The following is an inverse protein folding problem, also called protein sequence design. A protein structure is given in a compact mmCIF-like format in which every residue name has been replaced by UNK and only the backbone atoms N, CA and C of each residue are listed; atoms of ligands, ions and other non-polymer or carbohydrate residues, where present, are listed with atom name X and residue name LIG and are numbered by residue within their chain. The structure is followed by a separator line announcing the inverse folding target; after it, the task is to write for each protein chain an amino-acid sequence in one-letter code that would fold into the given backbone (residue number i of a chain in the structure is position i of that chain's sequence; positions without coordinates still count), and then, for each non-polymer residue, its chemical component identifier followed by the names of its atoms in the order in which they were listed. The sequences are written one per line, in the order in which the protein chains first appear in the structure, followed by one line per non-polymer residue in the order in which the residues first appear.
data_IF_766033438756
#
_entry.id   IF_766033438756
#
_cell.length_a   1.000
_cell.length_b   1.000
_cell.length_c   1.000
_cell.angle_alpha   90.00
_cell.angle_beta   90.00
_cell.angle_gamma   90.00
#
_symmetry.space_group_name_H-M   'P 1'
#
loop_
_entity.id
_entity.type
_entity.pdbx_description
1 polymer ?
#
# COMPACT_ATOMS: atom_id res chain seq x y z
N UNK A 1 -44.85 -54.91 -18.11
CA UNK A 1 -43.95 -53.82 -17.93
C UNK A 1 -44.24 -52.88 -17.15
N UNK A 2 -45.20 -53.36 -16.16
CA UNK A 2 -45.89 -52.46 -15.42
C UNK A 2 -45.57 -52.89 -13.60
N UNK A 3 -44.68 -53.18 -13.44
CA UNK A 3 -43.86 -53.81 -11.98
C UNK A 3 -42.58 -53.30 -11.70
N UNK A 4 -41.59 -53.15 -13.14
CA UNK A 4 -40.50 -52.66 -12.85
C UNK A 4 -40.15 -51.22 -12.52
N UNK A 5 -41.34 -50.10 -13.01
CA UNK A 5 -41.65 -48.50 -13.22
C UNK A 5 -41.87 -48.15 -11.70
N UNK A 6 -42.37 -49.36 -10.59
CA UNK A 6 -42.86 -48.68 -9.19
C UNK A 6 -41.41 -49.22 -7.97
N UNK A 7 -41.06 -50.14 -8.61
CA UNK A 7 -39.45 -50.31 -7.82
C UNK A 7 -38.12 -49.20 -7.90
N UNK A 8 -38.32 -48.54 -9.30
CA UNK A 8 -37.32 -47.35 -8.87
C UNK A 8 -37.56 -46.35 -8.65
N UNK A 9 -38.80 -45.72 -8.82
CA UNK A 9 -39.73 -44.67 -7.72
C UNK A 9 -39.68 -44.77 -6.05
N UNK A 10 -39.94 -45.62 -6.12
CA UNK A 10 -39.38 -46.48 -4.64
C UNK A 10 -38.08 -46.18 -4.18
N UNK A 11 -37.22 -46.35 -4.61
CA UNK A 11 -35.75 -46.64 -4.54
C UNK A 11 -35.46 -45.03 -4.26
N UNK A 12 -35.33 -43.84 -5.49
CA UNK A 12 -35.38 -42.70 -5.80
C UNK A 12 -35.92 -42.02 -4.72
N UNK A 13 -37.23 -42.32 -4.03
CA UNK A 13 -37.80 -41.85 -2.57
C UNK A 13 -37.05 -41.81 -1.42
N UNK A 14 -35.69 -42.76 -1.39
CA UNK A 14 -35.65 -43.16 -0.07
C UNK A 14 -34.00 -42.53 0.10
N UNK A 15 -33.09 -41.91 -1.11
CA UNK A 15 -32.18 -41.44 -1.44
C UNK A 15 -32.45 -40.02 -0.40
N UNK A 16 -33.20 -39.08 -0.71
CA UNK A 16 -33.78 -37.70 0.01
C UNK A 16 -34.01 -37.71 1.55
N UNK A 17 -33.55 -38.81 2.82
CA UNK A 17 -33.77 -38.16 3.66
C UNK A 17 -31.98 -38.47 4.32
N UNK A 18 -31.37 -38.86 3.98
CA UNK A 18 -29.79 -38.47 4.22
C UNK A 18 -29.44 -37.42 4.07
N UNK A 19 -29.98 -36.04 4.37
CA UNK A 19 -29.03 -34.82 4.49
C UNK A 19 -29.57 -34.68 5.68
N UNK A 20 -28.23 -35.40 6.59
CA UNK A 20 -28.27 -35.01 8.16
C UNK A 20 -27.44 -33.30 8.07
N UNK A 21 -28.60 -32.76 7.29
CA UNK A 21 -28.05 -31.08 7.61
C UNK A 21 -27.98 -30.74 9.47
N UNK A 22 -26.79 -30.26 9.87
CA UNK A 22 -26.83 -29.70 11.25
C UNK A 22 -27.78 -29.03 11.12
N UNK A 23 -28.72 -28.73 12.67
CA UNK A 23 -29.71 -27.89 12.59
C UNK A 23 -29.47 -26.31 12.55
N UNK A 24 -30.44 -25.46 12.11
CA UNK A 24 -29.81 -24.23 12.28
C UNK A 24 -29.27 -23.78 13.54
N UNK A 25 -29.63 -23.89 14.58
CA UNK A 25 -29.29 -23.48 15.70
C UNK A 25 -27.51 -23.84 16.01
N UNK A 26 -27.58 -25.19 15.52
CA UNK A 26 -25.74 -25.56 15.78
C UNK A 26 -25.13 -25.20 14.32
N UNK A 27 -25.66 -25.05 13.20
CA UNK A 27 -25.01 -24.08 12.86
C UNK A 27 -24.85 -22.57 12.82
N UNK A 28 -25.54 -21.86 13.60
CA UNK A 28 -25.36 -20.31 14.32
C UNK A 28 -24.57 -20.30 15.30
N UNK A 29 -24.98 -21.20 16.18
CA UNK A 29 -23.55 -21.62 17.67
C UNK A 29 -22.35 -22.07 17.35
N UNK A 30 -22.01 -22.86 16.00
CA UNK A 30 -20.73 -22.80 15.51
C UNK A 30 -20.28 -22.12 14.56
N UNK A 31 -20.59 -20.80 13.98
CA UNK A 31 -20.67 -19.61 13.36
C UNK A 31 -20.39 -18.76 14.10
N UNK A 32 -21.25 -19.12 15.93
CA UNK A 32 -20.72 -17.66 16.49
C UNK A 32 -19.84 -17.76 17.58
N UNK A 33 -18.97 -18.74 17.54
CA UNK A 33 -18.41 -19.60 18.23
C UNK A 33 -16.86 -19.21 17.15
N UNK A 34 -17.28 -19.90 16.15
CA UNK A 34 -15.98 -18.95 15.04
C UNK A 34 -15.60 -18.09 15.04
N UNK A 35 -16.63 -16.69 14.99
CA UNK A 35 -16.48 -15.64 14.50
C UNK A 35 -15.89 -15.32 15.87
N UNK A 36 -15.73 -15.57 17.19
CA UNK A 36 -15.25 -15.06 18.03
C UNK A 36 -13.91 -15.74 17.90
N UNK A 37 -13.54 -16.76 17.87
CA UNK A 37 -12.40 -16.91 17.93
C UNK A 37 -11.14 -16.39 16.94
N UNK A 38 -11.94 -16.07 15.51
CA UNK A 38 -11.45 -15.10 14.42
C UNK A 38 -11.48 -13.62 14.57
N UNK A 39 -12.15 -13.53 15.72
CA UNK A 39 -11.93 -12.10 16.56
C UNK A 39 -10.77 -11.83 17.62
N UNK A 40 -10.64 -13.06 18.24
CA UNK A 40 -9.54 -13.24 19.35
C UNK A 40 -8.16 -13.23 18.38
N UNK A 41 -8.25 -14.01 17.35
CA UNK A 41 -7.01 -14.19 16.50
C UNK A 41 -6.65 -13.07 16.10
N UNK A 42 -7.45 -12.19 15.04
CA UNK A 42 -7.38 -10.76 14.72
C UNK A 42 -7.13 -9.74 15.60
N UNK A 43 -8.12 -9.69 16.68
CA UNK A 43 -6.98 -9.11 18.26
C UNK A 43 -5.54 -9.01 18.77
N UNK A 44 -5.20 -10.23 17.98
CA UNK A 44 -3.62 -10.65 19.15
C UNK A 44 -2.72 -10.61 17.81
N UNK A 45 -3.68 -10.71 16.52
CA UNK A 45 -2.54 -10.62 15.42
C UNK A 45 -1.63 -8.92 15.28
N UNK A 46 -0.51 -8.78 14.51
CA UNK A 46 0.34 -7.79 14.28
C UNK A 46 -0.20 -7.14 13.11
N UNK A 47 -1.35 -5.98 13.00
CA UNK A 47 -2.18 -5.50 11.98
C UNK A 47 -1.64 -4.12 10.86
N UNK A 48 -0.94 -4.13 10.02
CA UNK A 48 -0.16 -3.13 8.93
C UNK A 48 -0.87 -2.96 7.76
N UNK A 49 -0.81 -1.47 8.22
CA UNK A 49 -1.44 -1.02 6.31
C UNK A 49 -0.38 -0.83 5.19
N UNK A 50 -0.93 -0.89 4.50
CA UNK A 50 -0.12 -1.38 3.07
C UNK A 50 -0.75 -0.86 2.14
N UNK A 51 0.23 -0.12 1.34
CA UNK A 51 0.24 0.46 0.01
C UNK A 51 0.40 0.10 -1.18
N UNK A 52 -0.83 -0.16 -2.85
CA UNK A 52 0.23 -0.75 -3.45
C UNK A 52 1.52 -0.70 -4.14
N UNK A 53 2.54 -0.12 -3.74
CA UNK A 53 3.70 0.46 -3.82
C UNK A 53 5.26 -0.54 -3.75
N UNK A 54 6.33 -0.38 -4.50
CA UNK A 54 7.00 -0.96 -4.26
C UNK A 54 8.12 -1.20 -3.53
N UNK A 55 7.50 -0.04 -2.42
CA UNK A 55 8.41 0.13 -1.05
C UNK A 55 7.81 -0.71 0.04
N UNK A 56 6.48 -1.40 -0.39
CA UNK A 56 6.06 -2.66 0.41
C UNK A 56 6.59 -3.86 0.54
N UNK A 57 7.29 -4.01 -1.35
CA UNK A 57 7.74 -5.73 -1.59
C UNK A 57 7.98 -6.68 -0.66
N UNK A 58 8.82 -5.65 0.47
CA UNK A 58 9.14 -6.62 1.70
C UNK A 58 8.60 -7.36 2.03
N UNK A 59 7.37 -6.17 2.54
CA UNK A 59 6.24 -7.20 3.41
C UNK A 59 5.56 -7.84 2.97
N UNK A 60 4.95 -7.81 1.62
CA UNK A 60 4.18 -8.20 0.56
C UNK A 60 4.80 -9.89 0.55
N UNK A 61 5.89 -9.92 0.52
CA UNK A 61 6.87 -11.25 0.46
C UNK A 61 7.08 -11.92 1.57
N UNK A 62 7.07 -11.11 2.73
CA UNK A 62 7.13 -11.89 3.76
C UNK A 62 5.58 -12.62 4.32
N UNK A 63 4.46 -12.19 3.45
CA UNK A 63 3.25 -12.56 3.44
C UNK A 63 3.20 -13.92 2.65
N UNK A 64 3.54 -13.56 1.56
CA UNK A 64 3.61 -14.42 0.87
C UNK A 64 4.05 -15.90 1.14
N UNK A 65 5.42 -16.12 1.54
CA UNK A 65 6.50 -17.04 1.55
C UNK A 65 6.13 -17.53 3.16
N UNK A 66 4.82 -16.95 3.78
CA UNK A 66 4.73 -16.70 5.49
C UNK A 66 5.62 -16.84 6.72
N UNK A 67 6.70 -16.13 5.76
CA UNK A 67 7.88 -15.85 6.93
C UNK A 67 7.44 -15.49 8.45
N UNK A 68 6.53 -14.86 8.68
CA UNK A 68 6.22 -14.29 9.59
C UNK A 68 5.53 -15.20 10.57
N UNK A 69 4.87 -16.15 10.05
CA UNK A 69 4.40 -17.31 10.78
C UNK A 69 5.66 -18.32 10.92
N UNK A 70 6.22 -18.70 9.85
CA UNK A 70 7.48 -19.44 10.45
C UNK A 70 8.66 -18.57 11.56
N UNK A 71 8.22 -17.52 12.25
CA UNK A 71 8.91 -16.78 12.47
C UNK A 71 8.70 -16.11 13.80
N UNK A 72 6.94 -16.72 13.78
CA UNK A 72 5.88 -17.35 15.72
C UNK A 72 5.16 -15.98 15.72
N UNK A 73 5.09 -15.09 14.40
CA UNK A 73 4.03 -14.13 14.66
C UNK A 73 3.27 -14.23 13.48
N UNK A 74 1.82 -14.05 14.07
CA UNK A 74 0.68 -13.34 12.64
C UNK A 74 0.32 -12.29 12.50
N UNK A 75 1.10 -11.79 11.28
CA UNK A 75 0.82 -10.34 10.91
C UNK A 75 0.20 -10.35 9.48
N UNK A 76 -0.91 -9.24 9.56
CA UNK A 76 -1.96 -9.40 8.87
C UNK A 76 -1.73 -7.95 8.21
N UNK A 77 -2.20 -7.81 6.97
CA UNK A 77 -1.76 -6.52 6.01
C UNK A 77 -3.39 -6.50 5.91
N UNK A 78 -3.44 -5.09 6.24
CA UNK A 78 -4.66 -4.26 5.20
C UNK A 78 -4.12 -3.03 4.34
N UNK A 79 -4.74 -4.11 3.18
CA UNK A 79 -4.49 -3.38 1.75
C UNK A 79 -5.38 -2.32 1.60
N UNK A 80 -4.54 -0.71 1.31
CA UNK A 80 -5.34 0.30 1.06
C UNK A 80 -4.08 0.72 -0.19
N UNK A 81 -5.62 1.34 -1.26
CA UNK A 81 -5.23 1.74 -2.48
C UNK A 81 -5.01 3.49 -2.23
N UNK A 82 -4.98 4.00 -0.91
CA UNK A 82 -5.04 5.20 -0.75
C UNK A 82 -4.29 5.37 0.42
N UNK A 83 -3.37 6.46 0.65
CA UNK A 83 -2.57 6.50 1.99
C UNK A 83 -3.89 6.84 3.68
N UNK A 84 -4.51 7.62 2.89
CA UNK A 84 -5.76 8.13 3.83
C UNK A 84 -6.16 7.38 4.36
N UNK A 85 -7.15 6.08 3.98
CA UNK A 85 -7.46 5.07 4.23
C UNK A 85 -6.44 4.63 5.47
N UNK A 86 -5.28 4.38 5.51
CA UNK A 86 -4.31 3.62 6.95
C UNK A 86 -4.29 4.83 7.58
N UNK A 87 -4.89 5.98 7.41
CA UNK A 87 -4.29 6.95 8.12
C UNK A 87 -5.58 6.67 9.10
N UNK A 88 -6.69 6.95 8.72
CA UNK A 88 -8.05 6.40 9.78
C UNK A 88 -7.58 5.08 10.15
N UNK A 89 -7.58 3.83 9.46
CA UNK A 89 -7.64 2.94 10.50
C UNK A 89 -6.44 3.33 11.69
N UNK A 90 -5.71 3.69 11.46
CA UNK A 90 -4.07 3.84 12.40
C UNK A 90 -4.73 4.79 13.86
N UNK A 91 -5.79 5.90 13.28
CA UNK A 91 -5.96 6.93 14.39
C UNK A 91 -6.94 6.35 15.16
N UNK A 92 -7.78 5.36 14.19
CA UNK A 92 -8.69 4.50 14.95
C UNK A 92 -8.61 3.34 15.42
N UNK A 93 -7.18 2.92 16.05
CA UNK A 93 -6.79 2.06 16.20
C UNK A 93 -6.68 0.45 15.84
N UNK A 94 -6.96 0.55 14.85
CA UNK A 94 -7.45 -0.53 14.13
C UNK A 94 -6.56 -1.57 13.73
N UNK A 95 -5.47 -1.00 13.38
CA UNK A 95 -3.91 -1.61 13.31
C UNK A 95 -3.13 -0.94 13.89
N UNK A 96 -1.95 -1.28 14.40
CA UNK A 96 -0.92 -1.44 14.72
C UNK A 96 0.24 -0.05 14.18
N UNK A 97 0.31 -0.44 12.95
CA UNK A 97 1.48 -0.04 11.91
C UNK A 97 0.90 0.32 10.27
N UNK A 98 1.64 1.17 10.04
CA UNK A 98 1.74 1.35 8.49
C UNK A 98 2.51 1.87 7.65
N UNK A 99 2.97 1.22 6.30
CA UNK A 99 3.67 2.30 5.44
C UNK A 99 3.04 3.29 4.89
N UNK A 100 4.07 4.43 5.01
CA UNK A 100 2.98 6.21 4.64
C UNK A 100 4.77 6.76 4.43
N UNK A 101 4.39 8.21 4.41
CA UNK A 101 5.63 8.44 4.11
C UNK A 101 5.52 9.73 5.76
N UNK A 102 6.80 11.09 5.26
CA UNK A 102 6.46 11.38 6.66
C UNK A 102 5.89 13.17 6.92
N UNK A 103 5.03 13.53 5.64
CA UNK A 103 4.75 14.38 5.65
C UNK A 103 2.91 14.23 6.37
N UNK A 104 2.71 13.21 6.02
CA UNK A 104 1.41 12.33 6.61
C UNK A 104 1.76 11.86 7.62
N UNK A 105 2.94 10.93 8.35
CA UNK A 105 3.01 11.26 9.84
C UNK A 105 2.99 11.79 10.21
N UNK A 106 3.44 12.78 10.12
CA UNK A 106 4.25 14.53 10.74
C UNK A 106 3.00 15.16 11.51
N UNK A 107 2.02 14.92 10.16
CA UNK A 107 0.56 15.46 10.01
C UNK A 107 -0.52 15.11 11.55
N UNK A 108 -0.25 13.55 11.08
CA UNK A 108 -1.03 13.06 12.17
C UNK A 108 -0.30 13.38 13.74
N UNK A 109 0.81 12.82 13.99
CA UNK A 109 1.37 13.14 15.09
C UNK A 109 0.91 14.53 15.86
N UNK A 110 0.55 15.53 14.95
CA UNK A 110 -0.01 16.83 15.26
C UNK A 110 -0.94 16.71 15.90
N UNK A 111 -2.13 15.67 15.18
CA UNK A 111 -3.39 15.16 15.72
C UNK A 111 -3.38 14.00 16.67
N UNK A 112 -2.99 14.41 17.80
CA UNK A 112 -2.73 13.63 19.06
C UNK A 112 -2.61 11.73 18.54
N UNK A 113 -1.85 11.49 17.63
CA UNK A 113 -1.62 10.26 17.59
C UNK A 113 -0.12 9.80 17.14
N UNK A 114 0.48 9.60 18.33
CA UNK A 114 2.04 9.40 17.82
C UNK A 114 2.31 8.09 17.40
N UNK A 115 3.75 8.46 16.81
CA UNK A 115 4.06 7.35 15.83
C UNK A 115 5.78 7.26 16.05
N UNK A 116 6.09 5.80 16.07
CA UNK A 116 7.16 5.51 16.21
C UNK A 116 7.84 5.20 14.94
N UNK A 117 8.85 6.07 13.88
CA UNK A 117 9.46 5.70 12.98
C UNK A 117 10.13 4.10 12.95
N UNK A 118 10.38 3.10 11.99
CA UNK A 118 10.51 2.01 12.35
C UNK A 118 11.72 1.47 11.12
N UNK A 119 11.11 2.24 10.54
CA UNK A 119 12.16 2.34 8.88
C UNK A 119 11.87 3.14 7.89
N UNK A 120 12.93 3.65 7.23
CA UNK A 120 13.07 4.63 6.28
C UNK A 120 12.76 3.06 5.26
N UNK A 121 11.97 4.12 4.33
CA UNK A 121 11.68 2.84 2.99
C UNK A 121 12.26 4.02 1.42
N UNK A 122 12.84 2.92 0.26
CA UNK A 122 13.15 3.08 -0.75
C UNK A 122 11.56 4.12 -1.52
N UNK A 123 10.60 4.53 -0.83
CA UNK A 123 9.69 4.94 -1.65
C UNK A 123 10.08 6.34 -2.71
N UNK A 124 10.17 6.95 -3.35
CA UNK A 124 9.60 7.67 -4.36
C UNK A 124 8.77 8.22 -5.30
N UNK A 125 8.81 9.37 -5.63
CA UNK A 125 7.44 9.44 -6.82
C UNK A 125 8.35 10.64 -7.99
N UNK A 126 7.57 10.79 -8.83
CA UNK A 126 7.81 11.11 -10.01
C UNK A 126 6.50 11.93 -10.46
N UNK A 127 6.96 13.31 -11.02
CA UNK A 127 6.02 13.75 -11.89
C UNK A 127 5.76 13.69 -13.35
N UNK A 128 4.79 13.64 -13.71
CA UNK A 128 4.72 12.47 -15.26
C UNK A 128 3.38 13.41 -15.54
N UNK A 129 3.67 13.85 -17.31
CA UNK A 129 2.82 14.68 -17.98
C UNK A 129 1.95 13.66 -18.97
N UNK A 130 0.80 14.13 -19.00
CA UNK A 130 0.50 13.59 -19.93
C UNK A 130 0.79 13.85 -21.45
N UNK A 131 0.95 12.51 -21.96
CA UNK A 131 1.42 12.65 -23.52
C UNK A 131 0.67 13.80 -24.35
N UNK A 132 -0.61 13.67 -24.15
CA UNK A 132 -1.22 14.68 -24.95
C UNK A 132 -1.74 16.03 -24.77
N UNK A 133 -0.79 16.12 -23.00
CA UNK A 133 -0.93 18.31 -22.85
C UNK A 133 0.32 18.60 -23.13
N UNK A 134 1.01 18.12 -23.82
CA UNK A 134 2.14 18.55 -24.60
C UNK A 134 3.11 19.38 -23.43
N UNK A 135 2.91 18.53 -22.40
CA UNK A 135 4.05 19.20 -21.34
C UNK A 135 5.25 18.53 -21.53
N UNK A 136 6.02 19.00 -21.11
CA UNK A 136 7.85 18.41 -21.37
C UNK A 136 8.90 18.89 -20.74
N UNK A 137 7.84 20.55 -19.95
CA UNK A 137 9.14 20.95 -18.93
C UNK A 137 8.10 21.52 -18.04
N UNK A 138 8.66 21.43 -16.59
CA UNK A 138 7.49 22.20 -15.51
C UNK A 138 7.14 23.81 -15.52
N UNK A 139 7.63 24.50 -16.38
CA UNK A 139 7.18 25.95 -16.82
C UNK A 139 6.09 25.78 -17.51
N UNK A 140 6.05 24.39 -17.94
CA UNK A 140 4.37 24.35 -19.20
C UNK A 140 3.60 24.29 -18.79
N UNK A 141 3.52 23.49 -16.69
CA UNK A 141 2.29 23.08 -16.31
C UNK A 141 1.31 24.42 -15.82
N UNK A 142 1.54 25.59 -16.39
CA UNK A 142 0.68 26.57 -16.38
C UNK A 142 -0.57 26.74 -16.80
N UNK A 143 -1.26 27.20 -16.01
CA UNK A 143 -3.12 26.22 -16.63
C UNK A 143 -3.17 25.16 -16.84
N UNK A 144 -2.52 24.28 -15.77
CA UNK A 144 -2.46 22.74 -16.45
C UNK A 144 -3.46 22.11 -15.37
N UNK A 145 -3.80 21.24 -15.01
CA UNK A 145 -4.48 20.38 -13.94
C UNK A 145 -3.27 18.94 -13.19
N UNK A 146 -2.92 19.29 -12.08
CA UNK A 146 -1.66 18.12 -11.83
C UNK A 146 -2.60 17.71 -10.45
N UNK A 147 -2.72 16.38 -10.53
CA UNK A 147 -3.31 15.25 -9.51
C UNK A 147 -1.83 14.80 -8.76
N UNK A 148 -2.70 14.90 -7.23
CA UNK A 148 -1.89 14.34 -6.19
C UNK A 148 -2.92 14.19 -4.86
N UNK A 149 -2.25 13.71 -4.05
CA UNK A 149 -2.98 13.56 -2.44
C UNK A 149 -2.48 14.90 -1.54
N UNK A 150 -3.66 15.20 -1.27
CA UNK A 150 -2.83 16.56 -0.29
C UNK A 150 -2.59 16.49 1.13
N UNK A 151 -1.84 17.07 1.54
CA UNK A 151 -1.12 16.78 2.70
C UNK A 151 -0.16 15.85 2.91
N UNK A 152 0.42 15.49 1.76
CA UNK A 152 1.26 14.24 1.46
C UNK A 152 2.55 14.51 0.92
N UNK A 153 3.83 13.87 0.39
CA UNK A 153 5.01 13.97 -0.19
C UNK A 153 4.14 14.37 -1.64
N UNK A 154 3.49 13.97 -1.90
CA UNK A 154 3.26 14.44 -3.57
C UNK A 154 2.44 15.61 -3.48
N UNK A 155 1.84 16.18 -2.71
CA UNK A 155 1.26 17.87 -2.31
C UNK A 155 2.91 18.37 -2.31
N UNK A 156 3.42 17.53 -1.39
CA UNK A 156 4.96 18.65 -1.36
C UNK A 156 5.81 18.57 -2.39
N UNK A 157 6.02 17.70 -3.37
CA UNK A 157 6.40 17.59 -4.14
C UNK A 157 5.84 18.09 -5.59
N UNK A 158 4.69 18.52 -5.50
CA UNK A 158 3.86 19.57 -6.34
C UNK A 158 4.16 21.27 -5.96
N UNK A 159 4.03 21.41 -4.57
CA UNK A 159 4.61 22.66 -4.10
C UNK A 159 6.66 23.32 -4.99
N UNK A 160 7.37 21.96 -4.89
CA UNK A 160 8.30 22.40 -5.26
C UNK A 160 8.67 22.39 -6.65
N UNK A 161 7.66 21.80 -7.50
CA UNK A 161 7.79 21.31 -9.07
C UNK A 161 7.50 23.37 -9.55
N UNK A 162 6.24 23.43 -8.38
CA UNK A 162 5.55 25.17 -9.45
C UNK A 162 6.72 25.66 -8.70
N UNK A 163 6.45 25.79 -7.52
CA UNK A 163 7.96 26.83 -6.69
C UNK A 163 9.13 27.11 -7.75
N UNK A 164 9.80 26.16 -8.41
CA UNK A 164 10.93 26.66 -8.92
C UNK A 164 10.59 27.26 -9.89
N UNK A 165 9.85 27.24 -10.73
CA UNK A 165 9.63 27.99 -11.95
C UNK A 165 8.41 29.34 -11.83
N UNK A 166 7.87 29.32 -10.91
CA UNK A 166 6.72 30.36 -10.62
C UNK A 166 5.81 30.39 -11.94
N UNK A 167 4.82 29.66 -12.25
CA UNK A 167 4.41 29.91 -13.80
C UNK A 167 3.42 31.23 -13.75
N UNK A 168 3.76 31.33 -15.21
CA UNK A 168 2.56 32.70 -15.40
C UNK A 168 1.32 32.79 -14.69
N UNK A 169 0.67 31.63 -14.98
CA UNK A 169 -1.03 31.11 -14.67
C UNK A 169 -0.95 30.10 -13.49
N UNK A 170 -2.10 30.06 -12.59
CA UNK A 170 -2.73 29.27 -11.57
C UNK A 170 -2.11 27.60 -12.35
N UNK A 171 -1.34 26.80 -11.68
CA UNK A 171 -1.45 25.08 -11.28
C UNK A 171 -2.46 24.56 -10.75
N UNK A 172 -3.57 24.02 -11.32
CA UNK A 172 -4.58 23.49 -10.55
C UNK A 172 -4.41 22.43 -9.54
N UNK A 173 -4.63 22.23 -8.75
CA UNK A 173 -4.22 21.05 -7.93
C UNK A 173 -5.58 20.09 -7.63
N UNK A 174 -5.63 19.19 -8.05
CA UNK A 174 -6.37 17.99 -8.04
C UNK A 174 -6.56 17.07 -6.92
N UNK A 175 -7.12 16.81 -5.94
CA UNK A 175 -6.72 15.80 -5.15
C UNK A 175 -7.54 14.30 -5.50
N UNK A 176 -6.86 13.49 -5.83
CA UNK A 176 -7.29 11.99 -5.99
C UNK A 176 -6.11 11.08 -5.42
N UNK A 177 -6.74 10.45 -4.14
CA UNK A 177 -6.08 9.75 -3.44
C UNK A 177 -5.71 8.34 -4.01
N UNK A 178 -7.02 7.84 -4.31
CA UNK A 178 -6.22 6.39 -5.09
C UNK A 178 -5.21 6.16 -5.94
N UNK A 179 -3.85 5.94 -5.55
CA UNK A 179 -3.24 4.93 -7.06
C UNK A 179 -3.58 5.13 -8.64
N UNK A 180 -4.35 4.25 -8.40
CA UNK A 180 -4.42 3.46 -9.58
C UNK A 180 -5.59 3.86 -10.48
N UNK A 181 -6.57 4.91 -9.26
CA UNK A 181 -7.80 6.04 -10.24
C UNK A 181 -6.15 6.84 -10.93
N UNK A 182 -5.42 7.10 -10.17
CA UNK A 182 -4.43 8.13 -10.61
C UNK A 182 -4.09 7.84 -12.21
N UNK A 183 -3.21 6.79 -11.98
CA UNK A 183 -2.59 6.25 -12.98
C UNK A 183 -4.15 5.91 -14.03
N UNK A 184 -4.88 5.63 -13.72
CA UNK A 184 -6.16 5.61 -14.89
C UNK A 184 -6.26 6.92 -15.73
N UNK A 185 -6.38 7.80 -14.77
CA UNK A 185 -7.25 9.10 -15.43
C UNK A 185 -6.10 9.82 -16.16
N UNK A 186 -4.55 9.68 -15.66
CA UNK A 186 -3.39 9.74 -17.11
C UNK A 186 -3.60 9.48 -17.88
N UNK A 187 -3.41 7.96 -18.07
CA UNK A 187 -3.61 6.97 -19.24
C UNK A 187 -4.73 7.48 -20.12
N UNK A 188 -6.14 7.46 -19.64
CA UNK A 188 -7.21 8.21 -20.34
C UNK A 188 -6.88 9.80 -20.88
N UNK A 189 -5.96 10.27 -20.71
CA UNK A 189 -5.74 12.04 -21.08
C UNK A 189 -6.78 12.83 -19.94
N UNK A 190 -7.44 12.09 -18.54
CA UNK A 190 -8.26 13.02 -18.18
C UNK A 190 -7.63 14.30 -17.29
N UNK A 191 -5.99 14.11 -17.10
CA UNK A 191 -5.21 15.05 -16.08
C UNK A 191 -3.94 15.50 -16.67
N UNK A 192 -3.79 16.47 -16.57
CA UNK A 192 -2.35 16.87 -17.45
C UNK A 192 -1.25 16.40 -16.72
N UNK A 193 -1.37 16.17 -15.47
CA UNK A 193 0.37 15.64 -15.16
C UNK A 193 -0.33 15.24 -13.65
N UNK A 194 0.94 14.19 -13.21
CA UNK A 194 0.03 13.99 -11.79
C UNK A 194 1.37 13.58 -11.28
N UNK A 195 1.50 12.87 -9.45
CA UNK A 195 2.79 12.41 -8.87
C UNK A 195 2.10 10.98 -8.85
N UNK A 196 3.13 10.13 -9.28
CA UNK A 196 2.93 8.57 -9.51
C UNK A 196 3.94 8.10 -8.30
N UNK A 197 3.94 7.25 -7.76
CA UNK A 197 4.94 6.26 -7.28
C UNK A 197 5.39 5.00 -8.31
N UNK A 198 6.31 3.87 -7.66
CA UNK A 198 6.20 2.61 -8.32
C UNK A 198 5.48 1.73 -7.77
N UNK A 199 5.24 0.76 -8.56
CA UNK A 199 5.30 0.70 -10.06
C UNK A 199 4.35 1.82 -11.05
N UNK A 200 3.17 2.24 -10.56
CA UNK A 200 2.63 2.99 -11.28
C UNK A 200 3.25 3.99 -12.43
N UNK A 201 4.56 4.88 -11.87
CA UNK A 201 5.51 5.61 -12.53
C UNK A 201 5.70 4.92 -13.78
N UNK A 202 6.22 3.71 -13.39
CA UNK A 202 7.09 2.87 -15.23
C UNK A 202 6.16 2.46 -15.63
N UNK A 203 4.52 2.38 -15.24
CA UNK A 203 3.50 1.97 -16.17
C UNK A 203 3.48 3.54 -16.94
N UNK A 204 3.04 4.48 -16.35
CA UNK A 204 2.31 5.79 -16.62
C UNK A 204 3.98 5.95 -18.28
N UNK A 205 4.85 5.75 -17.78
CA UNK A 205 6.30 6.21 -18.73
C UNK A 205 6.44 4.93 -19.83
N UNK A 206 5.92 3.83 -19.96
CA UNK A 206 5.75 2.83 -20.91
C UNK A 206 4.30 3.13 -21.71
N UNK A 207 3.43 3.93 -21.41
CA UNK A 207 2.82 4.70 -22.13
C UNK A 207 3.02 6.08 -23.12
N UNK A 208 4.57 6.30 -22.99
CA UNK A 208 4.95 7.49 -23.61
C UNK A 208 4.32 8.78 -22.93
N UNK A 209 4.05 9.03 -21.28
CA UNK A 209 4.10 10.09 -20.82
C UNK A 209 5.35 10.16 -20.23
N UNK A 210 5.45 11.70 -20.40
CA UNK A 210 6.98 12.62 -20.08
C UNK A 210 7.02 12.24 -18.45
N UNK A 211 8.68 12.44 -17.74
CA UNK A 211 8.74 12.29 -16.69
C UNK A 211 9.27 14.19 -16.28
N UNK A 212 8.99 14.70 -15.45
CA UNK A 212 9.07 16.29 -15.38
C UNK A 212 10.35 16.47 -14.33
N UNK A 213 10.19 15.22 -13.10
CA UNK A 213 10.58 15.72 -12.50
C UNK A 213 11.08 14.31 -11.23
N UNK A 214 11.95 13.56 -10.87
CA UNK A 214 12.30 12.86 -9.72
C UNK A 214 12.55 13.10 -8.26
N UNK A 215 11.90 12.64 -7.51
CA UNK A 215 12.01 13.17 -6.35
C UNK A 215 12.81 12.28 -5.85
N UNK A 216 13.66 11.55 -6.33
CA UNK A 216 15.58 11.48 -5.88
C UNK A 216 16.16 12.45 -6.51
N UNK A 217 16.15 12.92 -7.42
CA UNK A 217 16.76 14.40 -8.09
C UNK A 217 17.16 15.26 -6.79
N UNK A 218 15.65 15.47 -5.75
CA UNK A 218 16.00 16.50 -4.90
C UNK A 218 16.07 16.18 -3.84
N UNK A 219 16.93 14.60 -3.45
CA UNK A 219 17.27 14.27 -2.79
C UNK A 219 16.20 14.23 -1.64
N UNK A 220 14.81 13.64 -1.53
CA UNK A 220 13.77 13.43 -0.70
C UNK A 220 13.42 12.40 -0.58
N UNK A 221 13.42 12.02 1.02
CA UNK A 221 13.43 10.39 0.93
C UNK A 221 12.02 10.58 1.78
N UNK A 222 11.17 10.18 1.90
CA UNK A 222 10.01 10.52 2.55
C UNK A 222 9.09 9.02 2.99
N UNK A 223 9.52 8.33 2.60
CA UNK A 223 8.67 6.77 2.66
C UNK A 223 8.93 6.46 3.91
N UNK A 224 8.36 5.70 4.73
CA UNK A 224 8.70 5.16 6.15
C UNK A 224 7.33 4.29 6.56
N UNK A 225 7.96 3.48 7.37
CA UNK A 225 7.15 2.49 7.94
C UNK A 225 6.68 2.71 9.48
N UNK A 226 5.83 3.55 10.17
CA UNK A 226 5.07 3.75 11.45
C UNK A 226 4.65 3.32 12.21
N UNK A 227 4.48 3.19 13.23
CA UNK A 227 3.67 2.39 14.07
C UNK A 227 3.58 3.15 15.59
N UNK A 228 2.30 2.91 15.74
CA UNK A 228 1.34 3.80 16.89
C UNK A 228 2.26 3.62 18.06
N UNK A 229 3.21 4.52 19.18
CA UNK A 229 3.31 4.28 20.10
C UNK A 229 2.44 3.74 20.96
N UNK A 230 1.26 3.96 21.32
CA UNK A 230 0.32 3.67 21.91
C UNK A 230 0.11 2.33 22.00
N UNK A 231 0.32 1.28 20.65
CA UNK A 231 0.36 0.12 20.84
C UNK A 231 1.42 -0.82 20.98
N UNK A 232 2.70 -0.19 21.35
CA UNK A 232 4.04 -0.44 21.69
C UNK A 232 4.28 -0.02 23.07
N UNK A 233 3.51 0.55 23.84
CA UNK A 233 3.21 0.03 25.34
C UNK A 233 2.95 -1.56 25.65
N UNK A 234 2.52 -1.88 24.45
CA UNK A 234 2.28 -3.46 25.39
C UNK A 234 3.33 -4.47 25.16
N UNK A 235 4.07 -5.13 26.28
CA UNK A 235 5.17 -6.08 26.19
C UNK A 235 4.79 -7.06 24.48
N UNK A 236 3.99 -7.61 24.43
CA UNK A 236 3.86 -8.73 23.33
C UNK A 236 3.57 -7.86 21.78
N UNK A 237 3.40 -6.53 21.93
CA UNK A 237 3.18 -5.68 20.70
C UNK A 237 4.74 -5.54 20.55
N UNK A 238 5.70 -4.78 21.07
CA UNK A 238 7.38 -4.48 21.06
C UNK A 238 7.74 -6.37 20.80
N UNK A 239 7.79 -6.98 21.36
CA UNK A 239 8.09 -8.09 20.90
C UNK A 239 7.97 -9.02 19.67
N UNK A 240 6.38 -8.57 18.75
CA UNK A 240 6.12 -8.78 17.47
C UNK A 240 7.11 -7.96 17.08
N UNK A 241 6.97 -6.59 17.06
CA UNK A 241 7.95 -5.38 16.13
C UNK A 241 9.38 -6.27 16.05
N UNK A 242 10.00 -6.54 16.99
CA UNK A 242 10.87 -6.96 16.65
C UNK A 242 11.45 -8.08 15.85
N UNK A 243 10.12 -9.03 15.84
CA UNK A 243 10.45 -10.25 14.97
C UNK A 243 10.06 -9.78 13.52
N UNK A 244 9.03 -8.36 13.50
CA UNK A 244 8.46 -8.24 12.23
C UNK A 244 9.96 -7.40 11.55
N UNK A 245 10.97 -6.20 12.40
CA UNK A 245 11.96 -6.08 12.01
C UNK A 245 13.04 -7.09 11.49
N UNK A 246 13.14 -7.85 11.85
CA UNK A 246 13.75 -8.79 11.67
C UNK A 246 13.23 -10.03 10.01
N UNK A 247 12.35 -10.10 9.77
CA UNK A 247 12.06 -10.89 9.33
C UNK A 247 11.71 -9.58 7.46
N UNK A 248 11.51 -8.59 8.12
CA UNK A 248 11.56 -7.78 7.05
C UNK A 248 12.85 -7.17 6.23
N UNK A 249 13.96 -7.27 7.80
CA UNK A 249 15.24 -7.05 6.82
C UNK A 249 15.77 -8.59 6.13
N UNK A 250 15.61 -10.04 6.40
CA UNK A 250 15.44 -10.49 5.77
C UNK A 250 15.17 -10.60 4.28
N UNK A 251 13.70 -10.45 3.79
CA UNK A 251 12.98 -9.97 2.72
C UNK A 251 13.64 -9.07 1.98
N UNK A 252 14.34 -8.19 2.36
CA UNK A 252 15.11 -6.88 1.59
C UNK A 252 16.66 -7.42 1.21
N UNK A 253 17.36 -8.62 2.19
CA UNK A 253 18.28 -8.96 1.62
C UNK A 253 18.13 -10.17 0.52
N UNK A 254 16.90 -10.82 0.64
CA UNK A 254 16.46 -11.44 -0.42
C UNK A 254 16.17 -10.92 -2.09
N UNK A 255 15.46 -10.00 -1.61
CA UNK A 255 15.22 -9.28 -3.02
C UNK A 255 16.17 -8.11 -3.58
N UNK A 256 17.37 -7.90 -2.44
CA UNK A 256 18.71 -7.26 -3.11
C UNK A 256 19.71 -8.20 -3.69
N UNK A 257 19.38 -9.27 -3.23
CA UNK A 257 20.11 -10.57 -3.77
C UNK A 257 19.72 -11.19 -5.24
N UNK A 258 18.22 -11.46 -5.29
CA UNK A 258 17.89 -12.31 -6.05
C UNK A 258 17.03 -10.89 -7.55
N UNK A 259 16.81 -9.93 -7.32
CA UNK A 259 16.26 -8.59 -8.10
C UNK A 259 15.29 -8.84 -7.84
N UNK A 260 14.30 -7.68 -8.27
CA UNK A 260 12.81 -7.36 -7.73
C UNK A 260 12.34 -8.45 -8.80
N UNK A 261 12.56 -8.67 -10.17
CA UNK A 261 12.09 -9.16 -11.21
C UNK A 261 11.70 -10.67 -11.03
N UNK A 262 12.65 -11.35 -9.82
CA UNK A 262 11.97 -12.75 -9.45
C UNK A 262 11.05 -12.52 -8.95
N UNK A 263 10.14 -11.78 -8.30
CA UNK A 263 9.06 -11.64 -7.34
C UNK A 263 7.52 -11.46 -8.77
N UNK A 264 7.98 -11.43 -9.57
CA UNK A 264 7.02 -11.01 -10.52
C UNK A 264 5.87 -11.44 -10.31
N UNK A 265 5.29 -12.36 -9.60
CA UNK A 265 3.81 -12.93 -9.10
C UNK A 265 3.21 -12.00 -7.79
N UNK A 266 4.22 -11.62 -7.15
CA UNK A 266 3.89 -11.12 -5.83
C UNK A 266 3.85 -9.51 -6.48
N UNK A 267 4.68 -8.74 -7.08
CA UNK A 267 4.93 -7.23 -7.33
C UNK A 267 2.85 -7.57 -8.21
N UNK A 268 2.70 -8.59 -9.16
CA UNK A 268 1.54 -8.66 -10.09
C UNK A 268 0.31 -8.38 -9.17
N UNK A 269 0.07 -9.43 -7.88
CA UNK A 269 -0.54 -9.63 -7.19
C UNK A 269 -1.14 -8.83 -6.12
N UNK A 270 0.27 -7.78 -5.67
CA UNK A 270 -0.35 -6.74 -4.47
C UNK A 270 -0.34 -5.60 -5.25
N UNK A 271 0.21 -5.14 -6.18
CA UNK A 271 0.51 -4.04 -7.25
C UNK A 271 -0.40 -4.13 -8.12
N UNK A 272 -1.10 -4.56 -8.83
CA UNK A 272 -2.01 -4.88 -10.32
C UNK A 272 -1.59 -4.39 -11.24
N UNK A 273 0.24 -4.34 -11.34
CA UNK A 273 0.40 -4.52 -12.70
C UNK A 273 1.00 -5.58 -13.62
N UNK A 274 0.82 -5.55 -14.75
CA UNK A 274 0.99 -6.38 -15.92
C UNK A 274 2.81 -6.93 -16.17
N UNK A 275 3.18 -8.21 -16.85
CA UNK A 275 4.27 -8.08 -17.02
C UNK A 275 5.31 -7.32 -17.32
N UNK A 276 5.20 -6.25 -18.70
CA UNK A 276 5.38 -5.64 -19.05
C UNK A 276 6.34 -4.47 -18.47
N UNK A 277 5.08 -4.10 -17.66
CA UNK A 277 5.47 -3.14 -16.35
C UNK A 277 6.88 -3.65 -15.66
N UNK A 278 6.49 -4.83 -15.26
CA UNK A 278 7.27 -5.27 -14.05
C UNK A 278 8.56 -5.55 -15.31
N UNK A 279 9.08 -5.83 -16.18
CA UNK A 279 10.47 -6.19 -16.58
C UNK A 279 10.49 -4.57 -17.00
N UNK A 280 9.92 -3.50 -17.02
CA UNK A 280 10.34 -2.38 -17.47
C UNK A 280 10.66 -1.40 -15.87
N UNK A 281 10.46 -2.37 -15.06
CA UNK A 281 10.92 -1.32 -13.44
C UNK A 281 12.25 -1.64 -13.12
N UNK A 282 12.69 -0.33 -12.99
CA UNK A 282 14.11 -0.07 -12.60
C UNK A 282 15.21 -0.99 -11.36
N UNK A 283 15.92 -0.98 -11.39
CA UNK A 283 16.43 -1.68 -10.25
C UNK A 283 16.30 -0.95 -8.60
N UNK A 284 16.02 -1.93 -7.85
CA UNK A 284 15.75 -1.05 -6.54
C UNK A 284 16.63 -2.01 -5.70
N UNK A 285 17.13 -1.06 -4.85
CA UNK A 285 17.81 -1.27 -3.56
C UNK A 285 16.65 -1.37 -2.07
N UNK A 286 16.89 -2.33 -1.25
CA UNK A 286 16.08 -2.06 -0.11
C UNK A 286 17.07 -2.04 0.73
N UNK A 287 17.07 -1.18 1.55
CA UNK A 287 17.84 -0.90 2.99
C UNK A 287 17.55 -1.60 4.34
N UNK A 288 17.77 -2.22 5.05
CA UNK A 288 17.44 -2.79 6.42
C UNK A 288 16.94 -1.44 7.02
N UNK A 289 15.49 -1.99 8.24
CA UNK A 289 14.97 -1.24 8.52
C UNK A 289 16.04 -0.04 9.67
N UNK A 290 16.00 1.27 9.41
CA UNK A 290 16.52 2.12 9.71
C UNK A 290 15.50 3.48 10.14
N UNK A 291 16.26 4.07 11.13
CA UNK A 291 15.43 5.08 11.00
C UNK A 291 15.62 6.39 9.76
N UNK A 292 14.23 7.41 9.50
CA UNK A 292 14.77 8.14 9.05
C UNK A 292 15.68 8.98 8.76
N UNK A 293 15.98 9.43 7.93
CA UNK A 293 17.08 10.86 7.93
C UNK A 293 16.71 11.84 8.81
N UNK A 294 16.97 12.63 9.73
CA UNK A 294 16.46 13.91 11.01
C UNK A 294 16.00 15.23 9.62
N UNK A 295 17.06 15.14 8.66
CA UNK A 295 16.55 16.14 7.48
C UNK A 295 15.55 16.09 6.43
N UNK A 296 14.74 14.76 6.65
CA UNK A 296 13.48 14.65 6.00
C UNK A 296 12.66 14.59 7.13
N UNK A 297 12.59 14.18 7.96
CA UNK A 297 11.49 14.60 9.03
C UNK A 297 11.62 16.69 9.33
N UNK A 298 11.90 16.18 9.40
CA UNK A 298 12.52 18.61 9.21
C UNK A 298 11.91 18.99 8.55
N UNK A 299 12.35 18.72 7.14
CA UNK A 299 11.37 19.32 6.09
C UNK A 299 10.22 18.98 6.30
N UNK A 300 9.04 16.96 6.45
CA UNK A 300 7.91 17.39 6.79
C UNK A 300 7.37 17.84 7.93
N UNK A 301 8.43 18.38 8.99
CA UNK A 301 7.51 19.08 9.78
C UNK A 301 7.46 20.71 9.61
N UNK A 302 8.35 21.49 8.85
CA UNK A 302 8.37 22.61 8.69
C UNK A 302 7.57 22.71 7.63
N UNK A 303 7.24 21.80 6.83
CA UNK A 303 6.36 22.09 6.06
C UNK A 303 4.96 21.84 6.44
N UNK A 304 3.96 23.51 6.20
CA UNK A 304 2.85 23.91 6.72
C UNK A 304 1.81 24.06 5.62
N UNK A 305 0.65 23.15 5.79
CA UNK A 305 -0.27 23.39 4.84
C UNK A 305 -1.55 23.10 5.23
#
# INVERSE_FOLDING_TARGET
MTKFSVLISTFCFLILFFSCGKSEKEKEQISRAQRIEMARADSAALKIATVPTMDCLPIFLAIEDSAFQKAGIDVRIRRCNALLDGDTLIAGGHIEGMVTELFRAERLQKNCTPRKYVAATNAYWRLIANKKSRVNEIKQLSDKLVAMTRFSATDYLADLAIDSVKPKNEVYRIQINDVHTRLKMLLNNEIDAMLLPEPQATTATLYKNAVLMDSRDKNIHAGVIAFRVNALKSKKRRQQLQVFVKVYNQMCDSINQKGVKAYSSVISKYMGVDAKTISALPSFHYQHATSPRQRDINVAQRWKK
#
